data_IF_259645958418
#
_entry.id   IF_259645958418
#
_cell.length_a   1.000
_cell.length_b   1.000
_cell.length_c   1.000
_cell.angle_alpha   90.00
_cell.angle_beta   90.00
_cell.angle_gamma   90.00
#
_symmetry.space_group_name_H-M   'P 1'
#
loop_
_entity.id
_entity.type
_entity.pdbx_description
1 polymer ?
#
# COMPACT_ATOMS: atom_id res chain seq x y z
N UNK A 1 9.62 -16.32 21.46
CA UNK A 1 9.79 -15.59 20.65
C UNK A 1 9.66 -15.82 19.40
N UNK A 2 8.97 -16.74 19.11
CA UNK A 2 8.59 -17.54 17.72
C UNK A 2 7.16 -17.11 17.61
N UNK A 3 6.43 -16.42 18.31
CA UNK A 3 5.49 -16.09 18.35
C UNK A 3 5.32 -15.01 17.56
N UNK A 4 6.29 -14.72 17.83
CA UNK A 4 6.39 -12.92 17.17
C UNK A 4 6.41 -13.34 15.57
N UNK A 5 6.64 -14.73 15.30
CA UNK A 5 6.66 -14.64 13.31
C UNK A 5 5.44 -14.91 13.12
N UNK A 6 4.38 -15.48 14.00
CA UNK A 6 3.26 -15.92 13.83
C UNK A 6 2.58 -14.55 13.03
N UNK A 7 2.60 -13.49 13.85
CA UNK A 7 2.01 -12.15 13.34
C UNK A 7 2.56 -11.40 12.53
N UNK A 8 4.10 -11.98 12.11
CA UNK A 8 4.39 -11.10 11.07
C UNK A 8 3.77 -10.95 9.88
N UNK A 9 2.98 -11.78 8.92
CA UNK A 9 1.89 -11.52 8.17
C UNK A 9 0.95 -10.48 8.17
N UNK A 10 0.28 -10.04 9.19
CA UNK A 10 -0.17 -8.85 9.14
C UNK A 10 0.64 -7.75 9.50
N UNK A 11 1.71 -7.97 9.97
CA UNK A 11 2.00 -6.91 10.02
C UNK A 11 2.95 -5.98 9.09
N UNK A 12 3.37 -7.55 7.98
CA UNK A 12 4.14 -7.18 6.70
C UNK A 12 3.30 -6.36 6.17
N UNK A 13 1.91 -6.70 6.34
CA UNK A 13 0.79 -5.87 4.86
C UNK A 13 0.52 -4.47 5.72
N UNK A 14 0.61 -4.46 6.95
CA UNK A 14 0.54 -3.30 8.04
C UNK A 14 2.00 -2.04 7.33
N UNK A 15 2.68 -2.93 7.43
CA UNK A 15 4.30 -1.75 6.93
C UNK A 15 3.64 -1.76 5.50
N UNK A 16 3.56 -2.79 4.52
CA UNK A 16 3.38 -2.14 3.33
C UNK A 16 2.20 -0.94 3.17
N UNK A 17 1.43 -1.34 3.68
CA UNK A 17 0.11 -0.05 3.44
C UNK A 17 0.88 0.84 4.20
N UNK A 18 1.71 1.04 4.87
CA UNK A 18 2.11 2.54 5.64
C UNK A 18 3.04 3.25 4.23
N UNK A 19 4.35 2.38 3.73
CA UNK A 19 4.90 2.17 3.18
C UNK A 19 4.23 2.91 1.58
N UNK A 20 3.25 2.46 0.95
CA UNK A 20 2.84 2.78 0.06
C UNK A 20 1.88 4.44 0.17
N UNK A 21 1.12 4.59 1.32
CA UNK A 21 0.74 5.16 1.99
C UNK A 21 1.61 6.40 1.52
N UNK A 22 3.01 6.03 1.83
CA UNK A 22 3.79 7.28 2.17
C UNK A 22 4.54 7.77 0.61
N UNK A 23 4.39 6.66 -0.27
CA UNK A 23 5.13 6.74 -1.66
C UNK A 23 3.45 7.38 -2.20
N UNK A 24 2.88 7.35 -1.65
CA UNK A 24 1.40 8.11 -2.52
C UNK A 24 1.60 9.54 -2.05
N UNK A 25 1.68 9.85 -0.93
CA UNK A 25 1.78 11.03 -0.56
C UNK A 25 2.98 11.87 -1.05
N UNK A 26 4.58 10.79 -1.47
CA UNK A 26 5.45 11.80 -2.12
C UNK A 26 5.02 12.33 -3.69
N UNK A 27 4.32 11.10 -4.25
CA UNK A 27 4.16 11.54 -5.85
C UNK A 27 2.76 12.57 -5.52
N UNK A 28 1.98 12.30 -4.87
CA UNK A 28 1.02 12.99 -4.98
C UNK A 28 1.67 14.46 -4.75
N UNK A 29 2.75 14.83 -3.67
CA UNK A 29 3.40 15.97 -4.00
C UNK A 29 4.26 16.65 -4.97
N UNK A 30 5.32 15.16 -5.78
CA UNK A 30 5.68 15.88 -6.88
C UNK A 30 4.50 16.18 -7.78
N UNK A 31 3.54 15.68 -7.78
CA UNK A 31 2.42 15.98 -9.06
C UNK A 31 1.95 17.07 -8.81
N UNK A 32 1.78 18.02 -8.00
CA UNK A 32 1.88 19.68 -7.69
C UNK A 32 2.94 20.07 -7.67
N UNK A 33 4.01 19.54 -7.41
CA UNK A 33 5.29 20.86 -8.10
C UNK A 33 5.00 20.34 -9.54
N UNK A 34 4.69 19.25 -10.23
CA UNK A 34 5.16 19.82 -11.78
C UNK A 34 4.40 18.56 -12.05
N UNK A 35 3.06 18.81 -12.74
CA UNK A 35 2.30 17.93 -13.24
C UNK A 35 2.85 16.88 -14.40
N UNK A 36 3.37 15.87 -14.71
CA UNK A 36 3.73 15.24 -16.20
C UNK A 36 3.03 14.23 -15.68
N UNK A 37 3.17 13.21 -17.18
CA UNK A 37 2.48 12.35 -17.00
C UNK A 37 3.10 11.23 -16.61
N UNK A 38 4.58 11.30 -16.05
CA UNK A 38 5.03 10.46 -15.04
C UNK A 38 4.87 10.23 -13.69
N UNK A 39 4.51 11.53 -13.37
CA UNK A 39 4.01 11.68 -11.92
C UNK A 39 2.37 11.41 -11.73
N UNK A 40 2.03 11.33 -12.86
CA UNK A 40 0.40 11.21 -12.95
C UNK A 40 0.77 9.69 -12.49
N UNK A 41 1.23 9.08 -13.54
CA UNK A 41 1.28 7.59 -13.44
C UNK A 41 2.08 6.89 -12.31
N UNK A 42 2.56 7.20 -11.86
CA UNK A 42 2.92 7.35 -10.47
C UNK A 42 2.24 7.22 -9.23
N UNK A 43 1.22 8.32 -9.12
CA UNK A 43 0.41 8.24 -8.35
C UNK A 43 -0.95 7.15 -8.53
N UNK A 44 -0.85 6.81 -10.11
CA UNK A 44 -2.18 5.81 -10.26
C UNK A 44 -1.40 4.48 -9.53
N UNK A 45 0.08 4.52 -9.89
CA UNK A 45 0.53 3.34 -9.18
C UNK A 45 0.31 3.36 -7.66
N UNK A 46 1.04 4.20 -7.30
CA UNK A 46 0.56 3.89 -5.99
C UNK A 46 -0.60 3.59 -4.97
N UNK A 47 -1.68 4.11 -5.87
CA UNK A 47 -3.15 3.89 -5.93
C UNK A 47 -3.73 2.61 -6.02
N UNK A 48 -3.28 2.07 -7.32
CA UNK A 48 -3.10 0.93 -7.33
C UNK A 48 -2.64 -0.39 -6.51
N UNK A 49 -2.11 -0.06 -5.92
CA UNK A 49 -1.03 -0.43 -5.25
C UNK A 49 -1.56 -0.55 -3.90
N UNK A 50 -1.98 0.25 -2.93
CA UNK A 50 -2.83 0.47 -1.90
C UNK A 50 -4.35 0.08 -1.94
N UNK A 51 -4.88 -0.15 -3.11
CA UNK A 51 -5.84 -0.59 -3.77
C UNK A 51 -6.11 -2.36 -3.52
N UNK A 52 -4.35 -2.89 -4.54
CA UNK A 52 -3.73 -4.16 -4.08
C UNK A 52 -3.91 -4.66 -2.77
N UNK A 53 -3.57 -3.79 -1.67
CA UNK A 53 -2.99 -4.45 -0.24
C UNK A 53 -4.55 -4.43 0.55
N UNK A 54 -5.34 -3.38 0.34
CA UNK A 54 -6.45 -3.56 0.91
C UNK A 54 -7.43 -4.98 0.45
N UNK A 55 -6.96 -5.11 -0.87
CA UNK A 55 -7.68 -6.35 -1.29
C UNK A 55 -7.62 -7.37 -0.72
N UNK A 56 -6.00 -7.38 -0.77
CA UNK A 56 -5.65 -8.63 0.12
C UNK A 56 -5.99 -9.02 1.64
N UNK A 57 -5.86 -7.62 2.20
CA UNK A 57 -6.65 -7.74 3.41
C UNK A 57 -8.14 -8.35 3.30
N UNK A 58 -8.75 -7.58 3.31
CA UNK A 58 -10.32 -7.89 3.15
C UNK A 58 -10.33 -9.24 2.69
N UNK A 59 -9.74 -10.09 1.86
CA UNK A 59 -10.04 -11.47 0.95
C UNK A 59 -9.21 -11.93 2.38
N UNK A 60 -8.35 -11.69 2.88
CA UNK A 60 -8.51 -12.40 4.39
C UNK A 60 -9.39 -12.51 5.41
N UNK A 61 -9.76 -11.18 5.55
CA UNK A 61 -10.93 -10.86 6.51
C UNK A 61 -12.06 -12.17 6.09
N UNK A 62 -12.69 -11.67 4.88
CA UNK A 62 -13.89 -12.27 4.41
C UNK A 62 -13.75 -14.08 4.29
N UNK A 63 -13.04 -14.32 3.82
CA UNK A 63 -12.30 -15.92 4.12
C UNK A 63 -13.49 -16.64 5.06
N UNK A 64 -13.69 -17.03 4.57
CA UNK A 64 -15.03 -17.66 5.44
C UNK A 64 -14.82 -19.19 5.99
N UNK A 65 -13.48 -19.22 5.96
CA UNK A 65 -13.27 -20.70 6.09
C UNK A 65 -13.19 -21.52 5.58
#
# INVERSE_FOLDING_TARGET
MDALRTDAAPDALLVEFDLARLDLAAATTAQRRRDTPDARREVADCRARIDAILDSWNAGVRSPL
#
